data_IF_840925585220
#
_entry.id   IF_840925585220
#
_cell.length_a   1.000
_cell.length_b   1.000
_cell.length_c   1.000
_cell.angle_alpha   90.00
_cell.angle_beta   90.00
_cell.angle_gamma   90.00
#
_symmetry.space_group_name_H-M   'P 1'
#
loop_
_entity.id
_entity.type
_entity.pdbx_description
1 polymer ?
#
# COMPACT_ATOMS: atom_id res chain seq x y z
N UNK A 1 21.01 -13.05 9.12
CA UNK A 1 19.73 -13.77 8.77
C UNK A 1 18.63 -13.69 7.92
N UNK A 2 18.43 -14.16 6.89
CA UNK A 2 17.59 -13.58 5.99
C UNK A 2 15.83 -14.39 6.28
N UNK A 3 15.08 -13.53 6.95
CA UNK A 3 13.82 -14.31 7.17
C UNK A 3 13.14 -13.75 5.86
N UNK A 4 13.49 -15.17 5.30
CA UNK A 4 12.47 -15.76 3.52
C UNK A 4 11.14 -14.94 4.38
N UNK A 5 10.05 -14.53 3.84
CA UNK A 5 8.73 -13.89 3.97
C UNK A 5 8.46 -15.26 3.85
N UNK A 6 7.52 -15.97 4.95
CA UNK A 6 7.01 -17.43 5.07
C UNK A 6 6.24 -17.94 3.60
N UNK A 7 7.54 -19.15 2.77
CA UNK A 7 7.09 -19.23 1.12
C UNK A 7 5.46 -19.61 1.55
N UNK A 8 4.58 -20.27 2.80
CA UNK A 8 3.82 -20.54 2.73
C UNK A 8 2.72 -19.46 3.11
N UNK A 9 2.82 -18.30 3.23
CA UNK A 9 1.91 -17.36 3.09
C UNK A 9 1.81 -16.91 1.31
N UNK A 10 3.09 -17.01 0.95
CA UNK A 10 3.15 -16.69 -1.00
C UNK A 10 2.17 -17.83 -1.39
N UNK A 11 2.45 -18.45 -0.72
CA UNK A 11 1.71 -20.19 -1.56
C UNK A 11 -0.27 -20.39 -1.03
N UNK A 12 -0.26 -19.70 0.08
CA UNK A 12 -1.71 -19.61 0.85
C UNK A 12 -2.34 -18.73 -0.08
N UNK A 13 -1.83 -17.25 -0.43
CA UNK A 13 -1.96 -16.12 -1.17
C UNK A 13 -2.35 -16.79 -2.51
N UNK A 14 -1.22 -17.38 -3.52
CA UNK A 14 -1.75 -17.34 -4.43
C UNK A 14 -2.44 -18.52 -5.01
N UNK A 15 -2.44 -19.21 -3.88
CA UNK A 15 -4.08 -20.36 -4.13
C UNK A 15 -5.28 -19.56 -3.91
N UNK A 16 -5.46 -18.64 -3.14
CA UNK A 16 -7.06 -17.69 -3.02
C UNK A 16 -7.05 -17.01 -4.06
N UNK A 17 -5.90 -16.51 -5.22
CA UNK A 17 -6.18 -15.83 -6.69
C UNK A 17 -6.54 -16.70 -7.46
N UNK A 18 -6.07 -17.97 -7.43
CA UNK A 18 -6.11 -18.76 -8.44
C UNK A 18 -7.64 -19.25 -8.29
N UNK A 19 -8.29 -19.57 -6.96
CA UNK A 19 -9.56 -20.29 -6.71
C UNK A 19 -10.42 -19.01 -7.40
N UNK A 20 -10.65 -17.94 -7.28
CA UNK A 20 -11.30 -16.82 -7.41
C UNK A 20 -11.45 -16.28 -8.58
N UNK A 21 -10.03 -16.90 -9.47
CA UNK A 21 -9.85 -17.08 -11.35
C UNK A 21 -9.26 -15.42 -11.64
N UNK A 22 -8.20 -15.61 -10.86
CA UNK A 22 -7.11 -14.34 -10.91
C UNK A 22 -6.89 -15.07 -11.59
N UNK A 23 -6.53 -14.89 -13.39
CA UNK A 23 -5.23 -15.94 -13.82
C UNK A 23 -3.95 -14.86 -13.86
N UNK A 24 -3.25 -15.58 -14.52
CA UNK A 24 -1.40 -15.24 -14.66
C UNK A 24 -1.32 -13.90 -15.51
N UNK A 25 -2.48 -13.38 -16.09
CA UNK A 25 -2.37 -12.27 -16.73
C UNK A 25 -2.94 -11.42 -16.29
N UNK A 26 -3.77 -11.50 -15.64
CA UNK A 26 -4.85 -10.16 -14.27
C UNK A 26 -3.80 -9.22 -14.15
N UNK A 27 -4.14 -8.11 -15.08
CA UNK A 27 -3.59 -6.83 -14.80
C UNK A 27 -4.24 -6.53 -13.68
N UNK A 28 -3.39 -5.77 -12.63
CA UNK A 28 -3.79 -5.27 -11.22
C UNK A 28 -4.57 -4.18 -11.56
N UNK A 29 -5.83 -4.39 -11.58
CA UNK A 29 -7.38 -3.60 -11.93
C UNK A 29 -7.07 -2.72 -10.82
N UNK A 30 -6.53 -1.47 -10.72
CA UNK A 30 -7.11 -0.55 -10.26
C UNK A 30 -8.47 -0.23 -9.57
N UNK A 31 -9.43 -0.66 -8.97
CA UNK A 31 -10.91 -0.37 -9.15
C UNK A 31 -10.86 1.50 -8.40
N UNK A 32 -11.10 1.82 -9.07
CA UNK A 32 -11.53 3.21 -8.68
C UNK A 32 -12.70 3.71 -7.89
N UNK A 33 -11.96 4.12 -6.80
CA UNK A 33 -13.39 4.68 -5.68
C UNK A 33 -13.52 5.97 -5.98
N UNK A 34 -15.30 6.10 -6.01
CA UNK A 34 -15.77 7.72 -6.24
C UNK A 34 -15.18 8.84 -5.38
N UNK A 35 -15.04 10.01 -5.70
CA UNK A 35 -14.67 11.05 -4.63
C UNK A 35 -15.25 11.25 -3.36
N UNK A 36 -16.45 11.00 -3.12
CA UNK A 36 -16.95 11.01 -1.71
C UNK A 36 -17.01 9.44 -1.18
N UNK A 37 -16.20 8.44 -1.41
CA UNK A 37 -16.23 7.46 -1.12
C UNK A 37 -14.33 7.45 -0.24
N UNK A 38 -13.59 8.58 -1.70
CA UNK A 38 -12.54 8.64 -1.23
C UNK A 38 -12.67 9.55 0.01
N UNK A 39 -13.08 10.79 0.14
CA UNK A 39 -13.50 11.42 1.11
C UNK A 39 -14.11 11.36 2.70
N UNK A 40 -14.76 9.96 2.12
CA UNK A 40 -15.62 9.33 3.92
C UNK A 40 -14.16 8.00 4.34
N UNK A 41 -13.43 8.08 3.07
CA UNK A 41 -12.23 7.06 4.08
C UNK A 41 -11.27 8.06 4.19
N UNK A 42 -10.96 9.13 3.84
CA UNK A 42 -10.11 10.02 4.34
C UNK A 42 -10.06 10.46 5.57
N UNK A 43 -11.78 10.99 5.61
CA UNK A 43 -11.93 11.13 6.76
C UNK A 43 -12.70 10.57 8.37
N UNK A 44 -12.53 8.91 8.14
CA UNK A 44 -12.44 7.87 8.77
C UNK A 44 -10.52 7.99 9.37
N UNK A 45 -10.02 8.11 8.67
CA UNK A 45 -8.28 7.40 8.43
C UNK A 45 -7.95 8.71 9.21
N UNK A 46 -8.07 10.09 9.36
CA UNK A 46 -7.74 11.49 9.67
C UNK A 46 -6.46 11.37 10.40
N UNK A 47 -6.25 10.79 11.47
CA UNK A 47 -5.31 10.76 12.25
C UNK A 47 -4.27 10.30 11.66
N UNK A 48 -4.60 8.89 10.91
CA UNK A 48 -3.29 8.08 10.51
C UNK A 48 -2.88 8.92 8.95
N UNK A 49 -3.87 9.79 8.89
CA UNK A 49 -3.32 10.49 7.58
C UNK A 49 -2.33 11.74 7.71
N UNK A 50 -2.64 12.53 8.85
CA UNK A 50 -1.72 13.03 9.71
C UNK A 50 -0.50 12.95 9.97
N UNK A 51 -0.58 11.70 10.93
CA UNK A 51 0.42 11.04 11.38
C UNK A 51 1.80 10.86 10.03
N UNK A 52 1.05 10.21 9.42
CA UNK A 52 1.81 9.72 7.65
C UNK A 52 2.43 10.78 6.91
N UNK A 53 1.48 11.90 7.13
CA UNK A 53 2.07 13.11 6.34
C UNK A 53 2.75 13.54 7.11
N UNK A 54 3.39 13.27 8.41
CA UNK A 54 4.86 13.89 9.14
C UNK A 54 6.08 12.73 8.84
N UNK A 55 5.61 11.59 8.70
CA UNK A 55 6.64 10.69 8.36
C UNK A 55 7.79 11.14 7.37
N UNK A 56 7.29 12.07 6.41
CA UNK A 56 7.72 12.19 5.20
C UNK A 56 9.40 12.91 5.46
N UNK A 57 9.04 13.76 6.54
CA UNK A 57 10.82 14.24 6.82
C UNK A 57 11.53 13.59 7.86
N UNK A 58 11.35 12.71 7.91
CA UNK A 58 11.44 11.38 9.24
C UNK A 58 12.51 10.54 8.14
N UNK A 59 12.22 9.96 6.68
CA UNK A 59 12.55 8.86 5.59
C UNK A 59 13.63 9.97 4.67
N UNK A 60 13.57 11.37 4.42
CA UNK A 60 14.30 12.15 3.81
C UNK A 60 15.84 11.77 4.39
N UNK A 61 16.26 11.46 5.28
CA UNK A 61 17.61 11.57 6.27
C UNK A 61 18.07 10.23 5.68
N UNK A 62 16.66 9.08 5.61
CA UNK A 62 17.15 7.56 5.73
C UNK A 62 17.38 7.34 3.89
N UNK A 63 16.86 8.27 2.89
CA UNK A 63 16.37 8.27 1.74
C UNK A 63 17.80 8.35 1.12
N UNK A 64 18.67 8.48 1.29
CA UNK A 64 20.40 9.45 0.25
C UNK A 64 20.53 8.69 -0.65
N UNK A 65 20.21 6.78 -0.98
CA UNK A 65 20.33 6.23 -1.93
C UNK A 65 19.38 4.98 -2.64
N UNK A 66 18.30 5.59 -1.87
CA UNK A 66 16.82 4.59 -2.65
C UNK A 66 15.81 5.01 -2.81
N UNK A 67 15.37 4.74 -4.34
CA UNK A 67 13.82 5.52 -4.96
C UNK A 67 12.78 5.23 -3.92
N UNK A 68 12.34 5.14 -2.92
CA UNK A 68 11.55 4.78 -1.96
C UNK A 68 9.71 5.52 -1.65
N UNK A 69 9.14 4.33 -1.98
CA UNK A 69 7.52 5.02 -2.27
C UNK A 69 7.35 4.73 -0.94
N UNK A 70 6.68 5.55 0.08
CA UNK A 70 5.61 5.13 0.43
C UNK A 70 3.70 5.58 0.34
N UNK A 71 3.26 4.50 0.92
CA UNK A 71 2.01 4.15 0.78
C UNK A 71 1.05 3.71 1.58
N UNK A 72 0.46 4.67 2.25
CA UNK A 72 -0.68 4.35 3.21
C UNK A 72 -1.98 3.60 2.76
N UNK A 73 -2.21 2.90 3.05
CA UNK A 73 -3.66 1.83 2.91
C UNK A 73 -4.39 1.45 4.15
N UNK A 74 -5.93 1.64 3.60
CA UNK A 74 -6.78 1.52 4.64
C UNK A 74 -6.72 -0.06 4.94
N UNK A 75 -7.07 -0.91 6.02
CA UNK A 75 -8.05 -2.18 5.93
C UNK A 75 -8.27 -2.94 4.81
N UNK A 76 -9.43 -2.00 3.71
CA UNK A 76 -9.81 -2.97 2.61
C UNK A 76 -9.05 -2.86 1.50
N UNK A 77 -7.56 -2.11 1.83
CA UNK A 77 -6.26 -2.42 0.45
C UNK A 77 -6.66 -0.63 -0.19
N UNK A 78 -7.44 0.48 0.01
CA UNK A 78 -8.04 1.39 -0.63
C UNK A 78 -6.63 2.23 -0.31
N UNK A 79 -5.88 2.90 -1.14
CA UNK A 79 -5.09 4.14 -1.30
C UNK A 79 -5.58 5.04 -0.66
N UNK A 80 -5.14 5.79 0.19
CA UNK A 80 -5.37 6.81 0.83
C UNK A 80 -4.44 7.96 1.31
N UNK A 81 -3.18 7.62 0.71
CA UNK A 81 -2.01 9.11 0.50
C UNK A 81 -0.73 7.66 0.33
N UNK A 82 0.17 9.16 -0.99
CA UNK A 82 1.41 8.62 -0.97
C UNK A 82 2.64 9.34 -1.11
N UNK A 83 3.28 9.61 -0.61
CA UNK A 83 4.35 10.10 -0.45
C UNK A 83 5.70 9.51 -0.99
N UNK A 84 6.72 10.34 -1.96
CA UNK A 84 7.74 10.07 -2.66
C UNK A 84 8.82 10.25 -1.60
N UNK A 85 10.09 9.49 -1.71
CA UNK A 85 11.35 9.82 -0.38
C UNK A 85 12.45 9.30 -1.00
N UNK A 86 13.25 10.15 -1.52
CA UNK A 86 14.51 10.24 -2.51
C UNK A 86 14.49 10.90 -3.70
N UNK A 87 15.39 11.52 -4.19
CA UNK A 87 15.16 12.58 -5.12
C UNK A 87 16.68 12.46 -6.11
#
# INVERSE_FOLDING_TARGET
MITLQPVDEIFASWRRCVNIGVDNSASVMSSSINEEGLQNALNENKELVSIFGNLESDFEDLSLERNLVLLLVNSEGLLLKKNAAGS
#
